data_IF_978195029787
#
_entry.id   IF_978195029787
#
_cell.length_a   1.000
_cell.length_b   1.000
_cell.length_c   1.000
_cell.angle_alpha   90.00
_cell.angle_beta   90.00
_cell.angle_gamma   90.00
#
_symmetry.space_group_name_H-M   'P 1'
#
loop_
_entity.id
_entity.type
_entity.pdbx_description
1 polymer ?
#
# COMPACT_ATOMS: atom_id res chain seq x y z
N UNK A 1 8.77 15.86 3.91
CA UNK A 1 8.43 15.47 2.92
C UNK A 1 10.05 15.48 2.14
N UNK A 2 10.05 14.32 1.22
CA UNK A 2 11.54 14.06 0.42
C UNK A 2 11.55 15.37 -0.76
N UNK A 3 12.16 16.40 -0.63
CA UNK A 3 12.14 17.33 -1.56
C UNK A 3 12.64 16.66 -3.18
N UNK A 4 13.15 15.45 -3.19
CA UNK A 4 13.09 14.81 -4.45
C UNK A 4 12.28 14.55 -4.91
N UNK A 5 10.93 13.83 -4.33
CA UNK A 5 9.68 12.88 -4.71
C UNK A 5 8.46 14.08 -5.11
N UNK A 6 8.94 15.58 -4.12
CA UNK A 6 7.94 16.70 -4.48
C UNK A 6 8.77 17.13 -6.05
N UNK A 7 9.56 17.23 -6.24
CA UNK A 7 10.55 18.01 -7.68
C UNK A 7 9.79 16.99 -8.58
N UNK A 8 10.15 15.49 -8.13
CA UNK A 8 9.49 14.61 -9.14
C UNK A 8 8.11 14.84 -10.02
N UNK A 9 7.06 14.75 -8.73
CA UNK A 9 6.05 14.74 -8.86
C UNK A 9 5.71 16.13 -9.52
N UNK A 10 6.10 17.17 -9.15
CA UNK A 10 5.95 18.73 -10.25
C UNK A 10 5.83 18.32 -11.32
N UNK A 11 6.90 17.87 -11.92
CA UNK A 11 7.89 17.92 -13.26
C UNK A 11 6.45 16.67 -14.11
N UNK A 12 6.02 15.97 -13.78
CA UNK A 12 5.08 14.85 -14.45
C UNK A 12 3.54 15.52 -13.98
N UNK A 13 3.09 16.19 -13.13
CA UNK A 13 1.46 17.31 -13.21
C UNK A 13 2.33 18.22 -14.51
N UNK A 14 2.88 18.75 -14.18
CA UNK A 14 3.17 20.02 -15.51
C UNK A 14 3.43 19.46 -16.84
N UNK A 15 4.21 18.27 -16.98
CA UNK A 15 4.32 17.49 -18.62
C UNK A 15 2.76 17.38 -18.77
N UNK A 16 1.97 16.38 -18.40
CA UNK A 16 0.55 16.23 -17.97
C UNK A 16 -0.71 17.17 -18.30
N UNK A 17 -0.11 18.54 -17.41
CA UNK A 17 -1.10 19.47 -17.59
C UNK A 17 -1.07 20.33 -19.12
N UNK A 18 0.29 20.31 -19.71
CA UNK A 18 0.73 20.89 -21.05
C UNK A 18 -0.49 20.39 -22.07
N UNK A 19 -1.10 19.12 -22.39
CA UNK A 19 -1.84 18.85 -23.32
C UNK A 19 -3.51 19.30 -23.13
N UNK A 20 -3.59 18.97 -21.79
CA UNK A 20 -4.75 19.18 -21.20
C UNK A 20 -5.74 20.64 -22.01
N UNK A 21 -5.42 21.38 -22.09
CA UNK A 21 -6.26 22.17 -22.39
C UNK A 21 -6.78 22.42 -23.98
N UNK A 22 -5.82 21.42 -24.66
CA UNK A 22 -5.99 21.49 -26.01
C UNK A 22 -6.99 20.14 -26.55
N UNK A 23 -6.57 19.41 -25.44
CA UNK A 23 -8.05 18.38 -25.61
C UNK A 23 -9.06 18.72 -25.14
N UNK A 24 -9.76 19.62 -23.72
CA UNK A 24 -10.41 20.00 -23.71
C UNK A 24 -11.28 20.78 -24.77
N UNK A 25 -10.50 21.87 -25.74
CA UNK A 25 -10.84 22.49 -26.53
C UNK A 25 -11.35 21.65 -27.86
N UNK A 26 -10.87 20.39 -28.27
CA UNK A 26 -11.25 19.22 -28.67
C UNK A 26 -12.39 18.96 -28.76
N UNK A 27 -12.32 18.19 -27.66
CA UNK A 27 -13.50 18.04 -26.88
C UNK A 27 -15.10 18.66 -27.06
N UNK A 28 -14.85 20.07 -26.22
CA UNK A 28 -15.84 20.90 -26.73
C UNK A 28 -16.42 20.97 -28.02
N UNK A 29 -15.48 21.35 -29.12
CA UNK A 29 -15.69 21.60 -30.31
C UNK A 29 -16.32 20.33 -30.88
N UNK A 30 -16.26 19.12 -30.59
CA UNK A 30 -16.68 17.67 -31.18
C UNK A 30 -18.50 17.30 -30.77
N UNK A 31 -18.54 18.14 -29.37
CA UNK A 31 -19.92 17.77 -28.68
C UNK A 31 -20.95 18.88 -28.62
N UNK A 32 -20.00 19.89 -29.10
CA UNK A 32 -21.66 21.51 -29.62
C UNK A 32 -22.39 21.58 -28.68
N UNK A 33 -21.92 21.43 -27.23
CA UNK A 33 -23.10 21.18 -25.97
C UNK A 33 -23.02 22.75 -25.04
N UNK A 34 -23.38 23.18 -24.58
CA UNK A 34 -23.91 24.69 -23.71
C UNK A 34 -22.41 25.15 -23.34
N UNK A 35 -21.87 23.96 -22.80
CA UNK A 35 -19.95 24.50 -22.28
C UNK A 35 -19.55 25.19 -23.40
N UNK A 36 -19.89 24.77 -24.93
CA UNK A 36 -19.18 25.05 -26.03
C UNK A 36 -19.31 26.63 -25.90
N UNK A 37 -20.89 27.60 -25.75
CA UNK A 37 -20.96 28.49 -25.75
C UNK A 37 -20.72 29.41 -24.47
N UNK A 38 -20.78 29.02 -23.99
CA UNK A 38 -20.05 29.42 -22.28
C UNK A 38 -18.22 30.20 -22.27
N UNK A 39 -17.35 28.81 -22.80
CA UNK A 39 -16.37 28.74 -23.28
C UNK A 39 -16.14 30.11 -24.03
N UNK A 40 -16.94 30.18 -25.44
CA UNK A 40 -16.69 31.01 -26.74
C UNK A 40 -16.91 32.34 -25.83
N UNK A 41 -17.96 32.62 -24.59
CA UNK A 41 -17.86 33.99 -24.28
C UNK A 41 -17.35 34.47 -23.61
N UNK A 42 -16.45 33.58 -23.09
CA UNK A 42 -15.24 33.29 -22.14
C UNK A 42 -14.22 34.24 -22.20
N UNK A 43 -13.91 33.27 -24.02
CA UNK A 43 -13.13 33.77 -24.87
C UNK A 43 -12.99 35.37 -25.49
N UNK A 44 -14.39 35.47 -25.51
CA UNK A 44 -14.83 36.66 -26.36
C UNK A 44 -14.06 38.17 -25.17
N UNK A 45 -13.98 37.77 -23.78
CA UNK A 45 -14.25 38.80 -22.75
C UNK A 45 -12.22 38.45 -22.55
N UNK A 46 -12.12 37.75 -22.48
CA UNK A 46 -10.29 37.45 -21.91
C UNK A 46 -9.29 37.07 -22.99
N UNK A 47 -9.66 36.52 -24.39
CA UNK A 47 -8.71 36.30 -25.59
C UNK A 47 -7.91 34.89 -25.42
N UNK A 48 -8.20 34.10 -26.35
CA UNK A 48 -7.41 32.40 -26.44
C UNK A 48 -6.45 32.61 -25.41
N UNK A 49 -5.29 33.16 -24.92
CA UNK A 49 -3.86 33.32 -24.35
C UNK A 49 -4.71 33.42 -22.79
N UNK A 50 -5.32 33.75 -22.23
CA UNK A 50 -6.18 34.15 -20.75
C UNK A 50 -6.86 32.65 -21.15
N UNK A 51 -7.47 32.23 -21.22
CA UNK A 51 -8.59 31.39 -21.01
C UNK A 51 -7.31 30.13 -20.97
N UNK A 52 -6.70 29.95 -21.93
CA UNK A 52 -5.86 28.82 -22.17
C UNK A 52 -4.94 28.40 -20.77
N UNK A 53 -4.26 29.58 -20.20
CA UNK A 53 -3.38 29.75 -19.36
C UNK A 53 -4.30 29.09 -17.98
N UNK A 54 -5.64 29.84 -17.87
CA UNK A 54 -6.32 29.80 -16.44
C UNK A 54 -6.50 28.26 -16.45
N UNK A 55 -7.00 27.55 -17.21
CA UNK A 55 -7.30 26.03 -17.44
C UNK A 55 -6.12 25.39 -17.15
N UNK A 56 -5.18 25.71 -17.76
CA UNK A 56 -3.66 24.73 -17.52
C UNK A 56 -3.02 25.17 -16.08
N UNK A 57 -3.37 26.12 -15.46
CA UNK A 57 -3.43 26.42 -14.43
C UNK A 57 -4.08 25.71 -13.22
N UNK A 58 -5.14 25.82 -13.28
CA UNK A 58 -6.49 24.75 -12.67
C UNK A 58 -5.88 23.87 -12.50
N UNK A 59 -5.97 22.86 -13.87
CA UNK A 59 -5.29 21.47 -14.21
C UNK A 59 -4.18 20.94 -13.44
N UNK A 60 -2.89 21.65 -13.64
CA UNK A 60 -1.82 21.68 -12.49
C UNK A 60 -2.25 21.74 -11.49
N UNK A 61 -2.86 22.54 -10.96
CA UNK A 61 -2.87 22.94 -9.22
C UNK A 61 -3.69 21.40 -8.98
N UNK A 62 -4.98 20.97 -9.75
CA UNK A 62 -6.02 20.06 -9.05
C UNK A 62 -4.98 18.51 -9.37
N UNK A 63 -4.19 18.42 -10.48
CA UNK A 63 -3.02 17.30 -9.93
C UNK A 63 -1.92 17.17 -9.83
N UNK A 64 -0.94 18.12 -9.11
CA UNK A 64 -0.71 18.31 -7.92
C UNK A 64 -0.89 17.91 -6.61
N UNK A 65 -2.54 18.70 -6.35
CA UNK A 65 -3.30 18.48 -4.96
C UNK A 65 -3.11 16.93 -4.74
N UNK A 66 -3.59 16.19 -6.18
CA UNK A 66 -3.99 15.21 -5.90
C UNK A 66 -2.83 14.07 -5.56
N UNK A 67 -1.87 14.29 -6.83
CA UNK A 67 -0.20 13.62 -6.87
C UNK A 67 0.05 13.85 -5.33
N UNK A 68 0.19 14.75 -4.54
CA UNK A 68 0.23 15.27 -3.16
C UNK A 68 -0.15 14.27 -2.23
N UNK A 69 -1.36 14.38 -2.18
CA UNK A 69 -2.64 13.34 -1.43
C UNK A 69 -2.39 12.67 -1.54
N UNK A 70 -1.90 11.37 -2.62
CA UNK A 70 -1.91 10.20 -3.03
C UNK A 70 -0.20 9.87 -2.25
N UNK A 71 0.73 10.81 -2.38
CA UNK A 71 1.89 10.82 -2.01
C UNK A 71 1.91 10.43 0.01
N UNK A 72 0.66 11.11 0.66
CA UNK A 72 0.73 11.62 1.64
C UNK A 72 -0.02 10.59 2.39
N UNK A 73 -0.89 10.42 1.57
CA UNK A 73 -1.94 8.90 1.88
C UNK A 73 -1.39 7.40 2.03
N UNK A 74 -0.35 7.11 0.84
CA UNK A 74 -0.16 6.09 0.30
C UNK A 74 0.12 5.39 1.61
N UNK A 75 0.88 5.65 2.22
CA UNK A 75 1.70 4.90 3.52
C UNK A 75 0.71 4.20 4.61
N UNK A 76 0.04 5.03 5.11
CA UNK A 76 -1.38 4.98 5.54
C UNK A 76 -2.15 3.92 4.92
N UNK A 77 -2.44 3.83 3.99
CA UNK A 77 -3.49 3.01 3.24
C UNK A 77 -2.84 1.41 3.05
N UNK A 78 -1.49 1.78 2.64
CA UNK A 78 -0.67 0.22 2.98
C UNK A 78 -0.73 -0.20 4.11
N UNK A 79 -0.35 0.92 5.59
CA UNK A 79 -0.73 0.21 6.58
C UNK A 79 -1.95 -0.72 6.83
N UNK A 80 -3.18 -0.40 6.47
CA UNK A 80 -4.35 -0.44 6.52
C UNK A 80 -4.74 -1.79 5.40
N UNK A 81 -3.95 -1.78 4.09
CA UNK A 81 -4.40 -3.12 3.79
C UNK A 81 -3.70 -4.55 3.75
N UNK A 82 -2.61 -3.98 5.28
CA UNK A 82 -1.99 -5.48 5.45
C UNK A 82 -3.14 -6.31 6.99
N UNK A 83 -3.84 -5.69 7.06
CA UNK A 83 -4.72 -6.16 8.32
C UNK A 83 -5.18 -7.05 7.75
N UNK A 84 -5.62 -8.73 7.86
CA UNK A 84 -6.75 -9.16 7.43
C UNK A 84 -6.49 -10.08 6.04
N UNK A 85 -5.50 -11.22 5.92
CA UNK A 85 -5.76 -12.25 6.05
C UNK A 85 -5.08 -13.09 7.25
N UNK A 86 -5.36 -12.75 8.51
CA UNK A 86 -4.41 -13.57 9.63
C UNK A 86 -4.50 -14.90 9.75
N UNK A 87 -4.29 -15.98 8.35
CA UNK A 87 -4.07 -17.42 8.57
C UNK A 87 -3.08 -18.18 9.57
N UNK A 88 -2.92 -17.21 10.51
CA UNK A 88 -2.17 -17.87 11.81
C UNK A 88 -3.05 -18.75 12.40
N UNK A 89 -2.60 -19.84 12.22
CA UNK A 89 -3.16 -20.81 13.91
C UNK A 89 -2.55 -20.99 15.36
N UNK A 90 -3.67 -21.48 15.64
CA UNK A 90 -3.10 -21.40 17.49
C UNK A 90 -2.44 -22.44 17.76
N UNK A 91 -1.66 -22.69 18.74
CA UNK A 91 -1.43 -24.33 19.16
C UNK A 91 -0.44 -24.31 20.49
N UNK A 92 -0.08 -25.44 20.92
CA UNK A 92 0.91 -25.09 22.23
C UNK A 92 1.81 -25.95 21.98
N UNK A 93 3.28 -25.20 22.69
CA UNK A 93 4.47 -25.77 22.68
C UNK A 93 4.51 -26.97 23.37
N UNK A 94 4.81 -28.00 22.36
CA UNK A 94 4.91 -29.02 22.87
C UNK A 94 6.30 -29.81 23.52
N UNK A 95 7.31 -29.30 22.64
CA UNK A 95 9.00 -29.09 23.33
C UNK A 95 9.32 -28.25 22.97
N UNK A 96 10.56 -27.28 23.59
CA UNK A 96 11.47 -26.94 22.50
C UNK A 96 12.92 -26.35 22.93
N UNK A 97 14.02 -26.74 22.51
CA UNK A 97 15.29 -27.34 22.66
C UNK A 97 16.40 -25.97 22.39
N UNK A 98 16.11 -25.06 23.13
CA UNK A 98 16.87 -23.99 23.74
C UNK A 98 18.48 -23.96 22.86
N UNK A 99 19.09 -25.07 23.08
CA UNK A 99 20.32 -25.18 22.60
C UNK A 99 20.63 -25.60 21.14
N UNK A 100 19.53 -26.45 21.02
CA UNK A 100 19.73 -26.99 19.43
C UNK A 100 18.84 -26.12 18.57
N UNK A 101 17.81 -24.97 18.94
CA UNK A 101 16.95 -23.77 18.70
C UNK A 101 15.88 -24.54 17.36
N UNK A 102 15.28 -25.80 17.89
CA UNK A 102 14.23 -26.24 17.13
C UNK A 102 13.02 -26.98 18.13
N UNK A 103 12.12 -27.18 17.93
CA UNK A 103 10.72 -28.04 19.02
C UNK A 103 9.39 -27.85 17.63
N UNK A 104 8.60 -28.74 18.76
CA UNK A 104 7.54 -28.86 18.08
C UNK A 104 6.45 -27.88 18.69
N UNK A 105 5.22 -27.75 17.87
CA UNK A 105 4.13 -27.35 18.50
C UNK A 105 2.62 -28.18 18.18
N UNK A 106 2.11 -28.48 19.04
CA UNK A 106 0.97 -29.50 19.27
C UNK A 106 -0.07 -28.58 18.59
N UNK A 107 -1.20 -28.60 16.97
CA UNK A 107 -2.24 -28.38 16.91
C UNK A 107 -3.58 -28.62 17.50
N UNK A 108 -4.48 -28.28 18.04
CA UNK A 108 -5.70 -28.36 18.21
C UNK A 108 -6.44 -29.53 17.53
N UNK A 109 -6.04 -29.69 16.07
CA UNK A 109 -6.45 -31.17 15.41
C UNK A 109 -5.51 -32.50 16.10
N UNK A 110 -4.46 -32.00 16.77
CA UNK A 110 -3.57 -33.49 16.93
C UNK A 110 -2.16 -33.39 16.34
N UNK A 111 -1.87 -32.74 15.41
CA UNK A 111 -0.76 -32.95 14.55
C UNK A 111 0.04 -32.28 15.83
N UNK A 112 1.77 -32.56 14.87
CA UNK A 112 2.60 -32.42 14.98
C UNK A 112 3.57 -30.88 14.37
N UNK A 113 3.52 -29.26 14.33
CA UNK A 113 4.07 -28.92 13.32
C UNK A 113 5.65 -28.39 14.07
N UNK A 114 6.46 -28.75 13.48
CA UNK A 114 8.19 -28.19 13.22
C UNK A 114 7.69 -26.88 13.25
N UNK A 115 8.85 -26.64 14.13
CA UNK A 115 9.33 -25.02 14.84
C UNK A 115 10.54 -24.51 14.80
N UNK A 116 11.13 -23.93 14.34
CA UNK A 116 12.57 -23.65 14.28
C UNK A 116 12.47 -21.87 15.26
N UNK A 117 13.88 -21.88 15.31
CA UNK A 117 14.29 -20.11 16.04
C UNK A 117 14.10 -19.32 15.18
N UNK A 118 14.47 -19.29 14.41
CA UNK A 118 14.32 -18.37 12.92
C UNK A 118 12.86 -17.70 12.69
N UNK A 119 12.19 -19.03 13.20
CA UNK A 119 10.61 -18.20 12.67
C UNK A 119 9.75 -17.16 13.99
N UNK A 120 10.24 -17.61 14.97
CA UNK A 120 9.97 -17.22 15.99
C UNK A 120 10.13 -15.66 15.98
N UNK A 121 9.67 -14.90 15.97
CA UNK A 121 9.03 -13.42 15.98
C UNK A 121 9.43 -12.85 17.70
N UNK A 122 10.95 -11.76 17.42
CA UNK A 122 11.16 -11.22 18.55
C UNK A 122 12.79 -10.41 18.55
N UNK A 123 13.64 -9.62 19.65
CA UNK A 123 14.58 -9.83 19.04
C UNK A 123 15.30 -10.39 20.24
N UNK A 124 16.85 -10.64 20.21
CA UNK A 124 17.19 -11.40 21.18
C UNK A 124 16.92 -13.04 20.84
N UNK A 125 17.42 -13.53 21.75
CA UNK A 125 17.75 -15.05 22.44
C UNK A 125 16.08 -15.66 22.52
N UNK A 126 15.39 -16.18 20.62
CA UNK A 126 14.02 -16.70 20.53
C UNK A 126 13.68 -18.09 21.00
N UNK A 127 12.85 -18.16 22.27
CA UNK A 127 12.81 -19.38 22.83
C UNK A 127 11.45 -19.34 23.15
N UNK A 128 10.95 -20.96 22.78
CA UNK A 128 9.51 -20.96 23.31
C UNK A 128 9.67 -22.00 25.18
N UNK A 129 8.48 -22.02 25.86
CA UNK A 129 8.12 -22.52 27.00
C UNK A 129 7.71 -23.48 26.69
N UNK A 130 7.68 -24.83 27.29
CA UNK A 130 6.94 -25.91 27.29
C UNK A 130 5.38 -25.58 27.60
N UNK A 131 4.10 -26.15 27.06
CA UNK A 131 3.06 -26.10 27.27
C UNK A 131 2.57 -24.48 26.61
N UNK A 132 2.98 -23.37 26.17
CA UNK A 132 2.99 -21.91 25.91
C UNK A 132 2.31 -21.81 24.96
N UNK A 133 0.97 -21.26 24.77
CA UNK A 133 0.51 -20.71 23.56
C UNK A 133 1.09 -19.89 22.84
N UNK A 134 1.65 -20.27 21.78
CA UNK A 134 1.66 -19.61 19.56
C UNK A 134 0.38 -19.27 19.42
N UNK A 135 0.83 -18.33 18.33
CA UNK A 135 0.11 -17.98 17.39
C UNK A 135 0.86 -18.00 15.75
N UNK A 136 1.16 -18.96 14.73
CA UNK A 136 1.89 -19.26 14.04
C UNK A 136 1.15 -19.49 12.73
N UNK A 137 2.04 -19.07 11.61
CA UNK A 137 1.27 -19.95 9.96
C UNK A 137 1.91 -21.42 9.91
N UNK A 138 1.13 -21.96 8.95
CA UNK A 138 1.76 -23.43 8.88
C UNK A 138 2.12 -23.40 7.74
N UNK A 139 3.09 -23.89 7.44
CA UNK A 139 4.02 -23.73 5.78
C UNK A 139 4.00 -25.46 5.70
N UNK A 140 3.82 -25.95 4.26
CA UNK A 140 4.15 -27.31 4.40
C UNK A 140 5.63 -27.43 3.37
N UNK A 141 6.10 -28.02 4.04
CA UNK A 141 7.63 -28.79 3.17
C UNK A 141 8.27 -29.38 2.80
N UNK A 142 9.25 -30.42 2.02
CA UNK A 142 9.54 -31.59 2.22
C UNK A 142 9.58 -32.06 3.29
N UNK A 143 9.88 -32.06 4.36
CA UNK A 143 10.27 -32.38 5.38
C UNK A 143 8.65 -32.60 6.18
N UNK A 144 7.31 -32.03 6.10
CA UNK A 144 6.22 -32.11 6.65
C UNK A 144 5.78 -30.84 6.91
N UNK A 145 4.98 -30.91 8.12
CA UNK A 145 4.60 -29.27 8.53
C UNK A 145 4.94 -28.52 9.30
N UNK A 146 5.57 -27.37 8.88
CA UNK A 146 6.25 -26.40 9.57
C UNK A 146 5.65 -25.17 10.27
N UNK A 147 6.02 -24.65 11.03
CA UNK A 147 5.64 -23.21 11.47
C UNK A 147 6.85 -22.21 11.29
N UNK A 148 5.66 -20.84 10.41
CA UNK A 148 6.72 -20.04 10.70
C UNK A 148 5.86 -18.41 10.91
N UNK A 149 6.41 -17.94 11.40
CA UNK A 149 6.04 -16.41 11.61
C UNK A 149 5.12 -16.53 13.38
N UNK A 150 6.08 -17.23 14.24
CA UNK A 150 5.75 -17.71 15.62
C UNK A 150 5.25 -16.60 16.64
N UNK A 151 4.73 -16.19 17.01
CA UNK A 151 4.21 -15.31 18.33
C UNK A 151 3.61 -16.00 19.63
N UNK A 152 4.36 -15.36 20.33
CA UNK A 152 3.97 -15.75 21.52
C UNK A 152 2.40 -15.23 22.20
N UNK A 153 1.18 -15.62 22.81
CA UNK A 153 0.48 -15.76 22.74
C UNK A 153 0.23 -15.29 24.46
N UNK A 154 0.48 -13.90 25.03
CA UNK A 154 0.45 -13.91 26.45
C UNK A 154 -1.08 -13.83 26.86
#
# INVERSE_FOLDING_TARGET
MNRKVVFRCSIVSLLLAAPAPLLIALFVHLTGGALSRELFASLEVGGVAVVYVAVALAVFLLLLVATLAINALTPQLVNIAEVEDDDREIGEVKWFNVNKGYGFITRDSGEDVFVHFRAIRGRGHRTLAEGQKVKYHVSRNDRGLQADDVTVIT
#
